data_IF_487384045323
#
_entry.id   IF_487384045323
#
_cell.length_a   1.000
_cell.length_b   1.000
_cell.length_c   1.000
_cell.angle_alpha   90.00
_cell.angle_beta   90.00
_cell.angle_gamma   90.00
#
_symmetry.space_group_name_H-M   'P 1'
#
loop_
_entity.id
_entity.type
_entity.pdbx_description
1 polymer ?
#
# COMPACT_ATOMS: atom_id res chain seq x y z
N UNK A 1 12.40 41.26 -29.81
CA UNK A 1 11.51 41.30 -28.83
C UNK A 1 12.28 39.27 -28.52
N UNK A 2 12.52 39.50 -27.45
CA UNK A 2 13.49 38.41 -26.80
C UNK A 2 12.41 37.40 -25.97
N UNK A 3 12.32 36.44 -26.65
CA UNK A 3 11.71 34.99 -25.59
C UNK A 3 13.28 34.36 -25.64
N UNK A 4 13.34 34.19 -24.28
CA UNK A 4 14.85 33.77 -23.89
C UNK A 4 14.01 32.67 -23.11
N UNK A 5 14.28 31.27 -23.37
CA UNK A 5 14.74 30.10 -22.98
C UNK A 5 14.81 30.04 -21.37
N UNK A 6 13.21 28.50 -21.17
CA UNK A 6 13.63 28.18 -20.21
C UNK A 6 13.49 26.59 -20.42
N UNK A 7 14.91 26.04 -21.53
CA UNK A 7 15.22 24.57 -21.66
C UNK A 7 16.42 24.06 -20.75
N UNK A 8 16.92 24.81 -19.64
CA UNK A 8 17.94 24.13 -18.91
C UNK A 8 17.88 23.99 -17.96
N UNK A 9 16.79 23.36 -17.28
CA UNK A 9 16.85 22.52 -15.77
C UNK A 9 16.82 21.31 -15.59
N UNK A 10 16.97 21.03 -16.80
CA UNK A 10 16.87 19.30 -16.74
C UNK A 10 17.63 18.15 -16.63
N UNK A 11 18.67 18.94 -16.89
CA UNK A 11 20.02 18.53 -16.58
C UNK A 11 21.38 18.19 -15.68
N UNK A 12 21.02 18.72 -14.53
CA UNK A 12 21.53 18.18 -13.57
C UNK A 12 20.85 17.79 -12.44
N UNK A 13 19.72 17.02 -12.48
CA UNK A 13 19.46 15.94 -11.19
C UNK A 13 20.47 15.20 -11.11
N UNK A 14 21.49 15.02 -9.89
CA UNK A 14 22.17 13.90 -9.97
C UNK A 14 21.54 12.65 -9.99
N UNK A 15 21.93 11.78 -11.02
CA UNK A 15 21.88 10.23 -11.01
C UNK A 15 22.05 9.85 -9.30
N UNK A 16 20.47 10.18 -8.32
CA UNK A 16 20.65 9.80 -7.03
C UNK A 16 21.18 7.94 -7.38
N UNK A 17 22.11 7.68 -7.44
CA UNK A 17 22.59 6.33 -7.34
C UNK A 17 20.92 5.43 -7.23
N UNK A 18 20.22 4.72 -7.76
CA UNK A 18 19.28 3.82 -7.34
C UNK A 18 20.07 2.84 -6.03
N UNK A 19 20.09 3.46 -4.99
CA UNK A 19 20.62 2.59 -3.81
C UNK A 19 19.56 1.49 -3.88
N UNK A 20 20.03 0.22 -4.51
CA UNK A 20 19.05 -0.54 -3.97
C UNK A 20 19.03 -0.88 -2.73
N UNK A 21 17.48 -0.30 -2.10
CA UNK A 21 16.68 -0.64 -1.06
C UNK A 21 17.02 -2.08 -0.88
N UNK A 22 17.73 -2.31 0.04
CA UNK A 22 17.85 -4.09 0.71
C UNK A 22 17.06 -3.83 2.03
N UNK A 23 15.79 -4.71 1.74
CA UNK A 23 14.84 -5.02 2.81
C UNK A 23 15.07 -5.88 3.29
N UNK A 24 16.63 -5.93 4.08
CA UNK A 24 17.55 -7.42 4.29
C UNK A 24 16.26 -7.95 5.97
N UNK A 25 15.48 -6.93 6.77
CA UNK A 25 14.38 -7.22 7.79
C UNK A 25 13.30 -8.09 7.03
N UNK A 26 12.57 -7.13 6.51
CA UNK A 26 11.04 -7.15 6.10
C UNK A 26 11.47 -8.68 5.06
N UNK A 27 12.36 -8.77 4.25
CA UNK A 27 13.01 -9.95 2.90
C UNK A 27 12.94 -11.34 4.41
N UNK A 28 13.52 -10.98 5.60
CA UNK A 28 13.57 -12.12 6.33
C UNK A 28 12.28 -13.18 6.44
N UNK A 29 11.09 -12.31 6.83
CA UNK A 29 9.83 -12.98 6.82
C UNK A 29 9.20 -13.10 5.51
N UNK A 30 8.23 -14.35 5.68
CA UNK A 30 7.51 -14.86 4.34
C UNK A 30 6.71 -14.37 3.79
N UNK A 31 6.37 -13.60 2.31
CA UNK A 31 5.48 -13.41 1.86
C UNK A 31 4.44 -14.65 1.91
N UNK A 32 3.48 -14.31 2.14
CA UNK A 32 2.17 -15.44 2.50
C UNK A 32 0.84 -14.71 1.86
N UNK A 33 -0.24 -15.47 1.44
CA UNK A 33 -1.44 -15.06 0.36
C UNK A 33 -2.37 -15.62 1.10
N UNK A 34 -3.26 -15.02 1.61
CA UNK A 34 -4.78 -15.13 2.20
C UNK A 34 -5.87 -15.32 1.13
N UNK A 35 -6.96 -15.97 1.52
CA UNK A 35 -7.90 -15.86 0.38
C UNK A 35 -9.16 -15.21 1.31
N UNK A 36 -9.35 -13.79 0.76
CA UNK A 36 -10.18 -13.37 1.51
C UNK A 36 -11.37 -12.81 0.68
N UNK A 37 -12.71 -13.31 1.05
CA UNK A 37 -13.97 -13.48 0.09
C UNK A 37 -13.36 -14.22 -1.38
N UNK A 38 -13.41 -13.56 -2.34
CA UNK A 38 -13.07 -13.83 -3.93
C UNK A 38 -11.53 -13.16 -4.26
N UNK A 39 -10.63 -12.54 -3.26
CA UNK A 39 -9.48 -12.02 -3.48
C UNK A 39 -8.39 -13.12 -2.71
N UNK A 40 -7.46 -12.69 -3.11
CA UNK A 40 -6.27 -13.06 -2.50
C UNK A 40 -5.01 -11.66 -2.55
N UNK A 41 -4.85 -12.17 -0.84
CA UNK A 41 -3.79 -10.89 -0.65
C UNK A 41 -2.77 -11.12 -0.03
N UNK A 42 -1.54 -11.14 -0.28
CA UNK A 42 -0.24 -11.01 0.36
C UNK A 42 -0.06 -9.76 1.11
N UNK A 43 0.41 -10.68 2.32
CA UNK A 43 0.79 -10.12 3.51
C UNK A 43 2.39 -10.56 4.43
N UNK A 44 2.76 -10.30 5.16
CA UNK A 44 3.67 -10.42 5.99
C UNK A 44 3.11 -10.18 7.63
N UNK A 45 3.64 -11.07 8.26
CA UNK A 45 3.08 -10.94 9.99
C UNK A 45 5.11 -10.56 10.24
N UNK A 46 5.27 -9.95 10.75
CA UNK A 46 6.54 -9.33 11.58
C UNK A 46 6.38 -9.48 13.29
N UNK A 47 7.69 -10.33 13.98
CA UNK A 47 7.70 -10.73 15.20
C UNK A 47 5.93 -11.47 15.66
N UNK A 48 5.68 -12.42 14.88
CA UNK A 48 4.42 -13.06 14.93
C UNK A 48 4.48 -13.48 16.68
N UNK A 49 3.24 -13.32 17.54
CA UNK A 49 3.64 -13.82 18.78
C UNK A 49 1.88 -13.79 19.50
N UNK A 50 1.32 -14.72 20.18
CA UNK A 50 0.19 -14.31 20.95
C UNK A 50 -0.09 -13.36 21.40
N UNK A 51 0.75 -12.88 22.56
CA UNK A 51 0.49 -12.43 23.56
C UNK A 51 0.83 -10.40 23.03
N UNK A 52 1.69 -10.33 21.81
CA UNK A 52 2.14 -8.97 21.43
C UNK A 52 0.66 -8.59 20.71
N UNK A 53 0.64 -6.74 21.37
CA UNK A 53 -0.43 -6.20 20.58
C UNK A 53 -0.43 -6.19 19.18
N UNK A 54 -1.17 -6.20 18.43
CA UNK A 54 -1.80 -6.36 16.91
C UNK A 54 -1.66 -5.14 16.10
N UNK A 55 -0.30 -4.74 15.07
CA UNK A 55 -0.90 -3.28 14.60
C UNK A 55 -0.62 -3.90 12.85
N UNK A 56 -1.90 -2.98 11.91
CA UNK A 56 -1.54 -3.60 10.99
C UNK A 56 -1.31 -2.03 10.18
N UNK A 57 -0.56 -2.17 9.34
CA UNK A 57 0.08 -0.83 8.39
C UNK A 57 -0.70 -1.10 7.06
N UNK A 58 -0.66 -0.21 6.28
CA UNK A 58 -1.88 0.39 5.30
C UNK A 58 -1.16 0.68 4.68
N UNK A 59 -1.01 0.46 3.39
CA UNK A 59 0.26 2.03 2.34
C UNK A 59 -0.75 2.23 1.62
N UNK A 60 -0.25 3.45 0.84
CA UNK A 60 -0.88 4.41 0.04
C UNK A 60 -1.34 3.63 -0.96
N UNK A 61 -2.00 4.39 -2.30
CA UNK A 61 -1.94 4.50 -3.41
C UNK A 61 -0.43 3.97 -4.39
N UNK A 62 -0.96 2.37 -4.60
CA UNK A 62 0.13 1.74 -5.48
C UNK A 62 1.38 1.42 -4.74
N UNK A 63 1.58 1.53 -3.52
CA UNK A 63 2.61 1.08 -2.88
C UNK A 63 2.55 -0.58 -2.08
N UNK A 64 3.36 -0.82 -1.96
CA UNK A 64 3.12 -2.54 -1.86
C UNK A 64 3.99 -2.35 -0.01
N UNK A 65 3.83 -3.92 0.43
CA UNK A 65 4.39 -4.02 1.86
C UNK A 65 6.01 -3.82 2.51
N UNK A 66 6.57 -3.79 1.20
CA UNK A 66 8.00 -3.55 1.51
C UNK A 66 7.90 -1.66 1.74
N UNK A 67 7.27 -1.10 0.96
CA UNK A 67 7.34 0.06 0.40
C UNK A 67 7.59 1.10 2.59
N UNK A 68 6.86 0.78 2.98
CA UNK A 68 7.38 1.25 4.59
C UNK A 68 8.39 1.18 4.91
N UNK A 69 9.30 0.52 4.58
CA UNK A 69 10.70 -0.19 5.09
C UNK A 69 11.30 -0.45 6.11
N UNK A 70 12.54 -0.87 6.39
CA UNK A 70 12.88 -1.92 7.30
C UNK A 70 13.10 -0.84 8.83
N UNK A 71 13.31 0.15 8.53
CA UNK A 71 13.83 1.21 9.57
C UNK A 71 12.11 1.56 10.81
N UNK A 72 11.15 1.71 9.89
CA UNK A 72 9.64 1.29 10.80
C UNK A 72 9.00 0.23 11.35
N UNK A 73 9.11 -0.53 10.11
CA UNK A 73 8.96 -1.87 10.96
C UNK A 73 9.18 -2.69 12.13
N UNK A 74 10.98 -2.65 12.08
CA UNK A 74 12.00 -3.15 13.48
C UNK A 74 11.55 -2.14 14.11
N UNK A 75 11.35 -0.79 13.99
CA UNK A 75 11.09 0.29 15.18
C UNK A 75 9.55 -0.02 15.82
N UNK A 76 8.48 -0.69 15.35
CA UNK A 76 7.60 -1.09 15.75
C UNK A 76 7.79 -2.46 16.49
N UNK A 77 8.30 -3.46 15.69
CA UNK A 77 8.54 -4.67 16.53
C UNK A 77 9.55 -4.20 17.56
N UNK A 78 10.21 -3.89 17.51
CA UNK A 78 11.52 -3.76 18.92
C UNK A 78 10.90 -2.53 20.24
N UNK A 79 9.57 -2.11 19.89
CA UNK A 79 8.35 -1.27 21.04
C UNK A 79 7.70 -2.66 20.89
N UNK A 80 7.44 -3.96 20.91
CA UNK A 80 6.74 -4.63 20.94
C UNK A 80 5.36 -5.02 20.25
N UNK A 81 5.35 -4.41 19.29
CA UNK A 81 3.86 -4.97 18.26
C UNK A 81 4.54 -6.13 17.24
N UNK A 82 3.39 -7.05 16.99
CA UNK A 82 3.40 -7.63 16.36
C UNK A 82 2.93 -6.98 14.76
N UNK A 83 3.55 -7.10 13.76
CA UNK A 83 3.23 -6.41 12.70
C UNK A 83 2.42 -6.92 11.43
N UNK A 84 1.42 -6.39 11.01
CA UNK A 84 0.99 -7.43 9.61
C UNK A 84 1.25 -6.50 8.34
N UNK A 85 1.71 -6.48 7.51
CA UNK A 85 2.03 -5.50 6.54
C UNK A 85 0.99 -6.20 5.06
N UNK A 86 0.12 -5.67 4.58
CA UNK A 86 -0.31 -6.18 3.32
C UNK A 86 0.19 -5.51 1.88
N UNK A 87 -0.04 -6.24 1.02
CA UNK A 87 -0.51 -5.56 -0.32
C UNK A 87 -1.75 -5.32 -0.59
N UNK A 88 -2.55 -3.99 -0.69
CA UNK A 88 -3.26 -3.66 -0.98
C UNK A 88 -3.97 -4.21 -2.48
N UNK A 89 -5.25 -4.64 -2.63
CA UNK A 89 -5.78 -5.16 -4.20
C UNK A 89 -5.29 -4.46 -4.91
N UNK A 90 -5.11 -5.26 -6.08
CA UNK A 90 -4.35 -4.12 -7.34
C UNK A 90 -2.97 -3.52 -6.68
N UNK A 91 -2.41 -4.41 -5.53
CA UNK A 91 -0.69 -3.74 -5.66
C UNK A 91 -0.04 -5.28 -5.07
N UNK A 92 0.89 -4.70 -5.53
CA UNK A 92 1.98 -5.96 -5.14
C UNK A 92 1.59 -7.54 -5.90
N UNK A 93 2.00 -8.01 -4.61
CA UNK A 93 1.25 -9.69 -5.32
C UNK A 93 -0.22 -10.33 -4.72
N UNK A 94 -0.92 -9.13 -4.40
CA UNK A 94 -2.21 -9.49 -4.22
C UNK A 94 -2.99 -9.60 -5.98
N UNK A 95 -4.28 -10.06 -6.06
CA UNK A 95 -5.22 -9.85 -6.88
C UNK A 95 -5.16 -8.61 -7.31
N UNK A 96 -5.20 -8.77 -8.75
CA UNK A 96 -5.10 -7.20 -9.58
C UNK A 96 -6.39 -7.23 -10.55
N UNK A 97 -6.93 -6.52 -11.11
CA UNK A 97 -7.44 -5.76 -12.18
C UNK A 97 -7.00 -5.23 -12.95
N UNK A 98 -6.33 -5.58 -13.65
CA UNK A 98 -5.53 -5.54 -14.80
C UNK A 98 -6.89 -5.64 -16.60
N UNK A 99 -8.03 -5.92 -15.94
CA UNK A 99 -8.94 -6.25 -17.19
C UNK A 99 -9.79 -4.75 -17.23
N UNK A 100 -9.70 -4.18 -16.24
CA UNK A 100 -10.56 -3.17 -16.09
C UNK A 100 -9.78 -1.51 -16.69
N UNK A 101 -8.09 -2.19 -17.29
CA UNK A 101 -7.42 -1.07 -17.86
C UNK A 101 -6.75 -0.13 -17.25
N UNK A 102 -5.85 1.08 -18.04
CA UNK A 102 -5.43 2.47 -16.99
C UNK A 102 -6.38 3.20 -17.86
N UNK A 103 -7.52 4.00 -16.52
CA UNK A 103 -7.84 4.97 -16.60
C UNK A 103 -7.28 5.95 -16.81
N UNK A 104 -7.43 6.78 -18.01
CA UNK A 104 -6.61 8.23 -18.51
C UNK A 104 -7.00 8.83 -16.99
N UNK A 105 -5.93 9.29 -15.78
CA UNK A 105 -6.28 10.14 -15.05
C UNK A 105 -7.06 11.12 -15.20
N UNK A 106 -6.41 12.38 -15.98
CA UNK A 106 -6.88 13.59 -16.23
C UNK A 106 -8.41 13.46 -17.32
N UNK A 107 -8.45 12.30 -17.81
CA UNK A 107 -10.47 11.60 -18.03
C UNK A 107 -11.12 12.03 -17.47
N UNK A 108 -11.01 11.19 -16.80
CA UNK A 108 -11.29 10.62 -15.13
C UNK A 108 -12.00 11.96 -14.16
N UNK A 109 -10.50 12.71 -14.01
CA UNK A 109 -11.37 14.34 -13.39
C UNK A 109 -11.68 15.40 -14.21
N UNK A 110 -12.07 15.13 -15.32
CA UNK A 110 -12.41 16.07 -16.34
C UNK A 110 -14.25 15.41 -16.59
N UNK A 111 -14.32 14.57 -16.32
CA UNK A 111 -15.57 13.37 -16.28
C UNK A 111 -16.49 13.99 -14.85
N UNK A 112 -15.60 13.96 -13.91
CA UNK A 112 -15.50 14.17 -12.47
C UNK A 112 -16.32 15.71 -11.87
N UNK A 113 -15.67 16.67 -12.70
CA UNK A 113 -15.67 18.15 -12.52
C UNK A 113 -17.01 18.57 -13.41
N UNK A 114 -17.61 17.79 -14.44
CA UNK A 114 -18.33 17.93 -15.14
C UNK A 114 -19.97 17.23 -14.54
N UNK A 115 -19.27 16.51 -13.68
CA UNK A 115 -20.62 16.10 -12.56
C UNK A 115 -20.91 14.30 -13.34
N UNK A 116 -20.30 13.75 -14.21
CA UNK A 116 -20.55 12.92 -15.03
C UNK A 116 -19.70 11.88 -13.59
N UNK A 117 -20.51 10.40 -13.16
CA UNK A 117 -19.85 9.43 -12.26
C UNK A 117 -18.64 8.91 -12.93
N UNK A 118 -17.85 8.23 -12.12
CA UNK A 118 -16.42 7.93 -12.23
C UNK A 118 -16.90 6.59 -12.32
N UNK A 119 -16.71 5.27 -12.94
CA UNK A 119 -16.96 4.04 -12.80
C UNK A 119 -15.43 3.48 -12.72
N UNK A 120 -15.44 3.00 -11.15
CA UNK A 120 -13.85 2.64 -10.70
C UNK A 120 -14.60 1.04 -10.35
N UNK A 121 -13.46 0.13 -10.36
CA UNK A 121 -13.87 -1.48 -10.27
C UNK A 121 -13.66 -1.74 -8.91
N UNK A 122 -13.75 -0.75 -7.97
CA UNK A 122 -13.90 -1.17 -6.46
C UNK A 122 -13.54 0.71 -5.51
N UNK A 123 -14.16 0.44 -4.09
CA UNK A 123 -13.96 1.53 -3.28
C UNK A 123 -13.10 1.61 -2.49
N UNK A 124 -12.74 2.82 -1.59
CA UNK A 124 -11.91 2.16 -0.58
C UNK A 124 -12.69 1.35 0.79
N UNK A 125 -14.22 1.64 0.96
CA UNK A 125 -14.86 0.63 1.34
C UNK A 125 -14.71 -0.80 1.17
N UNK A 126 -14.68 -1.47 -0.08
CA UNK A 126 -14.28 -2.62 -0.33
C UNK A 126 -12.81 -2.98 0.20
N UNK A 127 -11.61 -2.00 0.29
CA UNK A 127 -10.49 -2.16 0.63
C UNK A 127 -10.66 -2.29 2.02
N UNK A 128 -10.97 -1.46 2.72
CA UNK A 128 -11.31 -1.93 4.35
C UNK A 128 -12.13 -2.80 4.56
N UNK A 129 -12.91 -3.47 3.96
CA UNK A 129 -13.42 -5.02 3.79
C UNK A 129 -12.69 -5.76 3.95
N UNK A 130 -11.45 -5.76 3.15
CA UNK A 130 -10.61 -6.44 2.60
C UNK A 130 -9.58 -6.53 4.34
N UNK A 131 -9.12 -5.76 4.85
CA UNK A 131 -8.15 -5.60 5.46
C UNK A 131 -8.79 -6.20 6.59
N UNK A 132 -10.61 -6.05 6.73
CA UNK A 132 -11.46 -6.67 7.99
C UNK A 132 -11.02 -8.11 7.62
N UNK A 133 -11.58 -8.50 6.27
CA UNK A 133 -11.26 -10.08 6.14
C UNK A 133 -9.88 -10.82 6.36
N UNK A 134 -8.36 -9.99 6.09
CA UNK A 134 -7.83 -10.38 6.25
C UNK A 134 -7.30 -10.85 7.72
N UNK A 135 -7.41 -9.51 8.73
CA UNK A 135 -7.65 -9.67 10.11
C UNK A 135 -8.42 -10.82 10.64
N UNK A 136 -9.21 -10.97 10.20
CA UNK A 136 -10.04 -12.39 10.20
C UNK A 136 -9.22 -13.50 10.24
N UNK A 137 -8.51 -14.02 8.77
CA UNK A 137 -8.30 -15.21 8.23
C UNK A 137 -6.71 -15.14 9.18
N UNK A 138 -5.86 -14.28 9.28
CA UNK A 138 -5.17 -14.13 10.60
C UNK A 138 -5.15 -14.55 12.06
N UNK A 139 -6.21 -14.40 12.08
CA UNK A 139 -6.65 -14.27 13.84
C UNK A 139 -6.90 -13.30 14.91
N UNK A 140 -6.78 -11.70 14.13
CA UNK A 140 -6.26 -10.49 14.46
C UNK A 140 -7.98 -9.97 14.99
N UNK A 141 -8.28 -10.40 16.48
CA UNK A 141 -10.05 -9.93 17.01
C UNK A 141 -9.72 -8.33 17.10
N UNK A 142 -8.36 -7.32 17.06
CA UNK A 142 -8.29 -6.67 17.41
C UNK A 142 -6.91 -5.94 16.89
N UNK A 143 -6.49 -4.64 16.10
CA UNK A 143 -5.74 -4.19 16.08
C UNK A 143 -5.31 -2.61 16.13
N UNK A 144 -4.07 -2.53 16.25
CA UNK A 144 -3.72 -0.41 16.05
C UNK A 144 -3.93 -0.95 14.19
N UNK A 145 -4.26 0.36 13.70
CA UNK A 145 -4.10 0.87 12.50
C UNK A 145 -3.39 2.08 12.05
N UNK A 146 -2.62 1.63 11.37
CA UNK A 146 -1.67 2.85 10.73
C UNK A 146 -1.91 3.02 8.93
N UNK A 147 -2.08 3.88 8.70
CA UNK A 147 -2.28 3.79 7.30
C UNK A 147 -1.22 5.42 6.69
N UNK A 148 -1.26 5.18 5.39
CA UNK A 148 -0.35 6.31 4.84
C UNK A 148 -0.91 6.38 3.72
N UNK A 149 -1.26 7.77 3.69
CA UNK A 149 -2.17 8.72 2.23
C UNK A 149 -3.20 7.60 1.95
N UNK A 150 -3.83 6.89 1.19
CA UNK A 150 -4.90 6.72 0.55
C UNK A 150 -4.91 5.15 2.06
N UNK A 151 -3.94 4.86 2.25
CA UNK A 151 -4.05 3.71 3.38
C UNK A 151 -4.46 4.49 4.99
N UNK A 152 -4.49 5.90 4.66
CA UNK A 152 -5.03 6.56 6.38
C UNK A 152 -6.44 6.53 5.98
N UNK A 153 -6.75 7.19 4.68
CA UNK A 153 -8.37 7.36 4.52
C UNK A 153 -9.02 5.81 4.55
N UNK A 154 -8.68 4.54 4.64
CA UNK A 154 -8.77 3.39 4.44
C UNK A 154 -9.02 2.91 5.82
N UNK A 155 -8.23 3.62 6.91
CA UNK A 155 -8.30 3.21 8.42
C UNK A 155 -9.31 4.13 8.81
N UNK A 156 -10.29 4.48 7.87
CA UNK A 156 -11.24 5.66 8.77
C UNK A 156 -12.64 4.66 9.12
#
# INVERSE_FOLDING_TARGET
MRILVCTLFWLLLPLASQAEYSHTYLDSYPLEIASVGQLEIAYRIVEEHPDRPKAVVIMGLGGSNIAWGDALISGLAAQGYEVLLLDNRDTGASTRFDDWGQPTLWWELLKYKLGFSVNAPYTLNDMATDITGLMTVVGYDQAHIIGASMGGMIAQ
#
